data_IF_153707644190
#
_entry.id   IF_153707644190
#
_cell.length_a   1.000
_cell.length_b   1.000
_cell.length_c   1.000
_cell.angle_alpha   90.00
_cell.angle_beta   90.00
_cell.angle_gamma   90.00
#
_symmetry.space_group_name_H-M   'P 1'
#
loop_
_entity.id
_entity.type
_entity.pdbx_description
1 polymer ?
#
# COMPACT_ATOMS: atom_id res chain seq x y z
N UNK A 1 20.37 33.35 -64.30
CA UNK A 1 19.78 32.14 -63.41
C UNK A 1 20.02 31.23 -62.83
N UNK A 2 21.27 30.27 -63.49
CA UNK A 2 21.99 29.63 -62.63
C UNK A 2 22.39 29.60 -60.96
N UNK A 3 22.90 30.62 -60.67
CA UNK A 3 22.72 31.47 -59.21
C UNK A 3 21.64 31.13 -58.38
N UNK A 4 20.78 31.80 -58.74
CA UNK A 4 19.66 31.77 -58.07
C UNK A 4 19.11 29.93 -58.05
N UNK A 5 19.07 29.45 -59.00
CA UNK A 5 18.52 27.93 -58.89
C UNK A 5 19.66 27.03 -57.56
N UNK A 6 20.81 27.50 -57.68
CA UNK A 6 22.18 27.00 -56.80
C UNK A 6 21.65 27.57 -55.62
N UNK A 7 21.19 28.46 -55.21
CA UNK A 7 20.82 29.04 -53.85
C UNK A 7 19.13 28.03 -53.41
N UNK A 8 18.46 28.15 -53.79
CA UNK A 8 17.36 27.95 -54.12
C UNK A 8 17.34 26.24 -53.44
N UNK A 9 18.20 25.60 -53.87
CA UNK A 9 18.40 24.15 -53.68
C UNK A 9 19.17 24.08 -52.05
N UNK A 10 20.11 24.88 -51.81
CA UNK A 10 21.11 24.83 -50.77
C UNK A 10 19.56 25.27 -49.63
N UNK A 11 18.96 26.28 -50.10
CA UNK A 11 18.22 26.84 -48.35
C UNK A 11 17.25 25.72 -48.66
N UNK A 12 16.84 24.48 -49.04
CA UNK A 12 15.97 24.05 -49.27
C UNK A 12 16.80 22.44 -48.29
N UNK A 13 18.36 22.08 -48.84
CA UNK A 13 18.39 21.16 -48.15
C UNK A 13 18.66 21.61 -46.65
N UNK A 14 19.09 22.13 -46.38
CA UNK A 14 19.30 23.02 -44.90
C UNK A 14 17.85 22.85 -44.24
N UNK A 15 16.71 23.24 -45.52
CA UNK A 15 15.10 22.97 -44.29
C UNK A 15 14.69 21.71 -43.84
N UNK A 16 15.28 21.07 -44.71
CA UNK A 16 15.36 19.77 -44.56
C UNK A 16 15.98 18.75 -43.59
N UNK A 17 17.27 19.40 -43.44
CA UNK A 17 18.21 18.77 -42.64
C UNK A 17 17.53 19.44 -40.77
N UNK A 18 16.93 20.57 -40.99
CA UNK A 18 16.29 21.87 -39.57
C UNK A 18 15.23 20.58 -39.73
N UNK A 19 14.60 20.26 -40.71
CA UNK A 19 13.23 19.63 -39.71
C UNK A 19 13.58 18.45 -39.78
N UNK A 20 14.38 17.04 -39.98
CA UNK A 20 15.10 16.18 -39.31
C UNK A 20 15.15 16.33 -38.19
N UNK A 21 15.99 17.50 -37.70
CA UNK A 21 16.80 17.72 -36.28
C UNK A 21 15.73 18.00 -35.30
N UNK A 22 14.68 18.72 -35.85
CA UNK A 22 13.80 18.93 -34.67
C UNK A 22 13.03 17.73 -34.68
N UNK A 23 12.24 17.07 -35.42
CA UNK A 23 11.74 15.75 -35.21
C UNK A 23 12.47 14.72 -34.06
N UNK A 24 14.03 15.13 -34.23
CA UNK A 24 14.44 13.89 -33.60
C UNK A 24 14.17 14.46 -31.86
N UNK A 25 14.43 15.73 -32.37
CA UNK A 25 14.50 16.32 -30.94
C UNK A 25 13.14 16.40 -29.82
N UNK A 26 11.62 16.33 -30.91
CA UNK A 26 10.28 16.68 -30.70
C UNK A 26 10.45 15.06 -30.01
N UNK A 27 10.58 14.35 -30.36
CA UNK A 27 10.38 12.59 -30.27
C UNK A 27 11.24 12.08 -29.13
N UNK A 28 11.94 12.62 -28.83
CA UNK A 28 12.99 12.71 -27.27
C UNK A 28 12.14 13.42 -25.97
N UNK A 29 11.95 14.71 -26.38
CA UNK A 29 11.05 15.26 -25.40
C UNK A 29 9.57 14.53 -25.01
N UNK A 30 8.84 14.32 -26.00
CA UNK A 30 8.00 13.61 -26.06
C UNK A 30 8.26 12.01 -25.08
N UNK A 31 9.06 10.74 -25.51
CA UNK A 31 9.42 10.10 -24.72
C UNK A 31 9.79 10.40 -23.00
N UNK A 32 10.57 11.29 -22.79
CA UNK A 32 10.89 12.30 -21.83
C UNK A 32 9.57 12.47 -20.69
N UNK A 33 8.85 13.26 -21.35
CA UNK A 33 7.64 13.66 -20.71
C UNK A 33 6.62 12.14 -20.24
N UNK A 34 6.54 11.11 -20.93
CA UNK A 34 5.91 9.90 -20.63
C UNK A 34 6.68 9.54 -20.00
N UNK A 35 7.65 9.10 -19.56
CA UNK A 35 8.42 8.56 -18.67
C UNK A 35 8.67 9.33 -17.38
N UNK A 36 8.24 10.94 -17.37
CA UNK A 36 7.99 11.88 -16.09
C UNK A 36 7.07 11.59 -15.21
N UNK A 37 5.72 11.17 -16.47
CA UNK A 37 4.51 11.09 -16.32
C UNK A 37 4.35 9.45 -15.69
N UNK A 38 5.01 8.60 -16.07
CA UNK A 38 5.06 6.91 -15.36
C UNK A 38 5.64 7.44 -14.09
N UNK A 39 6.45 8.30 -13.85
CA UNK A 39 7.49 8.04 -12.75
C UNK A 39 6.44 8.81 -11.66
N UNK A 40 5.93 9.70 -11.77
CA UNK A 40 4.90 10.38 -10.76
C UNK A 40 3.82 9.53 -10.40
N UNK A 41 3.19 8.79 -11.66
CA UNK A 41 2.39 7.56 -10.84
C UNK A 41 2.85 6.68 -10.60
N UNK A 42 4.05 6.25 -10.63
CA UNK A 42 4.53 5.20 -9.66
C UNK A 42 4.63 5.67 -8.14
N UNK A 43 5.33 6.84 -8.24
CA UNK A 43 5.08 7.55 -6.79
C UNK A 43 3.56 7.62 -6.12
N UNK A 44 2.87 8.32 -6.62
CA UNK A 44 1.67 8.38 -6.12
C UNK A 44 1.20 6.63 -5.56
N UNK A 45 1.52 6.02 -6.47
CA UNK A 45 0.59 4.60 -6.11
C UNK A 45 1.53 3.62 -4.90
N UNK A 46 3.07 4.11 -5.35
CA UNK A 46 3.96 3.67 -3.68
C UNK A 46 3.71 4.55 -2.24
N UNK A 47 3.30 5.47 -2.57
CA UNK A 47 2.55 6.26 -1.48
C UNK A 47 1.33 5.51 -0.40
N UNK A 48 0.04 5.38 -1.50
CA UNK A 48 -1.24 5.14 -1.60
C UNK A 48 -0.93 3.49 -0.84
N UNK A 49 -0.19 2.35 -1.02
CA UNK A 49 0.30 1.30 -0.97
C UNK A 49 0.77 1.82 0.56
N UNK A 50 1.72 2.67 0.75
CA UNK A 50 2.60 2.67 1.80
C UNK A 50 1.61 2.94 3.24
N UNK A 51 0.84 3.83 2.80
CA UNK A 51 -0.78 4.01 3.99
C UNK A 51 -1.50 2.88 3.81
N UNK A 52 -1.61 2.17 2.85
CA UNK A 52 -2.46 0.95 2.86
C UNK A 52 -2.13 0.06 4.13
N UNK A 53 -0.37 -0.12 3.78
CA UNK A 53 -0.09 -1.39 4.38
C UNK A 53 -0.10 -0.80 6.04
N UNK A 54 0.44 0.26 6.43
CA UNK A 54 0.14 1.21 7.40
C UNK A 54 -0.96 0.57 8.29
N UNK A 55 -2.19 0.82 7.64
CA UNK A 55 -3.34 0.63 8.18
C UNK A 55 -4.25 -0.56 8.56
N UNK A 56 -3.54 -1.25 7.42
CA UNK A 56 -3.95 -2.74 7.81
C UNK A 56 -2.67 -3.53 8.68
N UNK A 57 -1.97 -3.08 8.79
CA UNK A 57 -0.61 -3.79 10.15
C UNK A 57 -1.37 -3.17 11.78
N UNK A 58 -1.93 -1.90 11.86
CA UNK A 58 -2.92 -1.51 13.08
C UNK A 58 -4.03 -1.81 12.93
N UNK A 59 -4.99 -2.61 12.06
CA UNK A 59 -6.28 -2.99 11.93
C UNK A 59 -5.41 -4.55 12.51
N UNK A 60 -4.77 -5.50 12.23
CA UNK A 60 -4.38 -6.66 12.27
C UNK A 60 -3.30 -6.60 13.97
N UNK A 61 -2.75 -5.52 14.19
CA UNK A 61 -2.63 -5.46 15.76
C UNK A 61 -3.83 -5.12 16.57
N UNK A 62 -5.11 -4.35 16.37
CA UNK A 62 -6.07 -4.36 17.08
C UNK A 62 -7.08 -5.50 17.28
N UNK A 63 -7.01 -5.99 16.17
CA UNK A 63 -7.32 -7.44 15.97
C UNK A 63 -6.94 -8.40 16.85
N UNK A 64 -5.76 -8.61 17.03
CA UNK A 64 -4.71 -9.57 17.82
C UNK A 64 -4.92 -9.16 19.58
N UNK A 65 -5.50 -7.56 19.83
CA UNK A 65 -5.10 -7.39 21.48
C UNK A 65 -6.59 -7.31 21.72
N UNK A 66 -8.16 -7.08 20.66
CA UNK A 66 -9.32 -7.89 20.86
C UNK A 66 -9.42 -9.90 21.17
N UNK A 67 -8.48 -10.27 20.46
CA UNK A 67 -8.36 -11.65 20.58
C UNK A 67 -8.25 -11.87 21.95
N UNK A 68 -7.05 -11.75 21.99
CA UNK A 68 -6.47 -12.10 23.34
C UNK A 68 -7.54 -11.47 24.62
N UNK A 69 -8.37 -10.42 24.83
CA UNK A 69 -8.58 -9.93 25.57
C UNK A 69 -10.10 -10.92 26.30
N UNK A 70 -10.73 -11.24 24.59
CA UNK A 70 -11.35 -12.02 24.68
C UNK A 70 -11.51 -13.60 25.48
N UNK A 71 -10.37 -13.95 24.94
CA UNK A 71 -9.35 -15.18 25.55
C UNK A 71 -9.40 -15.12 27.11
N UNK A 72 -9.02 -14.34 27.05
CA UNK A 72 -8.77 -13.80 28.58
C UNK A 72 -10.34 -13.89 29.75
N UNK A 73 -10.83 -13.39 28.99
CA UNK A 73 -12.07 -13.19 29.50
C UNK A 73 -13.12 -14.82 29.78
N UNK A 74 -12.81 -15.76 28.60
CA UNK A 74 -13.35 -16.67 28.62
C UNK A 74 -12.74 -17.90 29.53
N UNK A 75 -11.43 -17.81 29.60
CA UNK A 75 -10.91 -18.34 30.74
C UNK A 75 -11.33 -17.92 32.54
N UNK A 76 -11.46 -16.77 32.55
CA UNK A 76 -11.74 -15.81 33.78
C UNK A 76 -13.64 -16.61 34.54
N UNK A 77 -14.11 -16.47 32.94
CA UNK A 77 -15.51 -17.09 33.13
C UNK A 77 -15.19 -18.39 33.67
N UNK A 78 -14.63 -19.16 33.00
CA UNK A 78 -14.61 -20.87 33.22
C UNK A 78 -13.91 -20.86 34.68
N UNK A 79 -12.66 -20.38 34.90
CA UNK A 79 -12.25 -19.90 36.61
C UNK A 79 -13.59 -19.98 37.66
N UNK A 80 -14.47 -19.23 37.18
CA UNK A 80 -15.38 -19.13 38.23
C UNK A 80 -16.45 -20.13 38.38
N UNK A 81 -16.29 -20.63 36.83
CA UNK A 81 -17.69 -21.64 37.40
C UNK A 81 -16.87 -22.56 37.93
N UNK A 82 -15.48 -22.94 37.75
CA UNK A 82 -15.46 -23.76 38.68
C UNK A 82 -15.31 -23.74 40.35
N UNK A 83 -14.92 -22.50 40.87
CA UNK A 83 -14.87 -22.14 42.26
C UNK A 83 -16.15 -22.22 42.80
N UNK A 84 -17.34 -21.94 41.71
CA UNK A 84 -18.76 -22.24 42.37
C UNK A 84 -19.02 -23.69 42.80
N UNK A 85 -18.25 -24.83 42.01
CA UNK A 85 -18.85 -26.05 41.45
C UNK A 85 -17.62 -26.64 43.33
N UNK A 86 -16.14 -25.85 43.51
CA UNK A 86 -15.92 -26.36 44.34
C UNK A 86 -16.71 -25.91 45.81
N UNK A 87 -17.14 -24.77 45.64
CA UNK A 87 -17.67 -24.23 46.64
C UNK A 87 -19.01 -25.06 47.48
N UNK A 88 -19.24 -25.47 46.32
CA UNK A 88 -20.74 -26.20 46.51
C UNK A 88 -20.38 -27.46 47.32
N UNK A 89 -18.98 -28.65 46.80
CA UNK A 89 -18.49 -29.67 46.93
C UNK A 89 -18.02 -29.61 48.59
N UNK A 90 -17.73 -28.43 48.79
CA UNK A 90 -17.33 -28.24 50.23
C UNK A 90 -18.40 -28.02 51.37
N UNK A 91 -19.60 -27.24 50.48
CA UNK A 91 -20.83 -27.44 51.64
C UNK A 91 -21.20 -28.68 52.02
N UNK A 92 -21.48 -28.88 50.59
CA UNK A 92 -22.23 -30.79 50.94
C UNK A 92 -21.13 -31.47 51.94
N UNK A 93 -19.44 -31.47 51.60
CA UNK A 93 -19.45 -32.32 52.98
C UNK A 93 -18.90 -31.81 54.04
N UNK A 94 -19.04 -30.59 54.13
CA UNK A 94 -19.58 -30.17 55.48
C UNK A 94 -20.74 -30.49 56.30
N UNK A 95 -21.68 -30.50 55.66
CA UNK A 95 -23.06 -31.18 55.95
C UNK A 95 -23.04 -32.44 56.41
N UNK A 96 -22.10 -33.19 55.59
CA UNK A 96 -21.87 -34.90 55.68
C UNK A 96 -21.07 -34.97 57.31
N UNK A 97 -19.90 -34.32 57.81
CA UNK A 97 -18.89 -34.03 58.84
C UNK A 97 -19.84 -34.02 59.73
N UNK A 98 -20.43 -33.21 59.70
CA UNK A 98 -21.51 -32.49 61.33
C UNK A 98 -22.90 -33.50 61.19
N UNK A 99 -23.63 -33.87 60.18
CA UNK A 99 -24.35 -35.75 60.64
C UNK A 99 -24.24 -36.78 60.52
#
# INVERSE_FOLDING_TARGET
MRTATTSARVKYMQYLESERSKEKTETKQLKRKALEEEIDFLKQKKMFLQTDMYQTNEKANDLANEAEKSKDINLLKTISEKEIKINTLDVKLNEKVWN
#
